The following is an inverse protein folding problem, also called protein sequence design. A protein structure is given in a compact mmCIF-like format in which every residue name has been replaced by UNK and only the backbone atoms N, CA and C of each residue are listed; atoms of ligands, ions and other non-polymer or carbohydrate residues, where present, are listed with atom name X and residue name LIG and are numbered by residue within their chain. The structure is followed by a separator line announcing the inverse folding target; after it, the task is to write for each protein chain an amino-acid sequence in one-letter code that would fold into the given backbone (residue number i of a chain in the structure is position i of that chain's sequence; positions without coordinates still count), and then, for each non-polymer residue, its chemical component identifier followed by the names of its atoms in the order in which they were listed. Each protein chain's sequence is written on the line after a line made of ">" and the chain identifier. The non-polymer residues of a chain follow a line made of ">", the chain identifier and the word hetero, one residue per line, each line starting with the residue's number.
data_IF_698061827749
#
_entry.id   IF_698061827749
#
_cell.length_a   1.000
_cell.length_b   1.000
_cell.length_c   1.000
_cell.angle_alpha   90.00
_cell.angle_beta   90.00
_cell.angle_gamma   90.00
#
_symmetry.space_group_name_H-M   'P 1'
#
loop_
_entity.id
_entity.type
_entity.pdbx_description
1 polymer ?
#
# COMPACT_ATOMS: atom_id res chain seq x y z
N UNK A 1 1.48 -1.64 18.18
CA UNK A 1 2.52 -1.26 19.26
C UNK A 1 1.66 -0.69 20.51
N UNK A 2 1.26 -1.09 21.19
CA UNK A 2 0.46 -1.30 22.81
C UNK A 2 1.19 -0.73 23.82
N UNK A 3 1.55 0.77 23.65
CA UNK A 3 2.08 1.74 24.82
C UNK A 3 1.09 2.18 25.48
N UNK A 4 0.27 1.14 26.29
CA UNK A 4 -0.40 0.89 27.71
C UNK A 4 0.57 1.35 28.33
N UNK A 5 0.73 2.98 28.50
CA UNK A 5 1.84 3.39 29.78
C UNK A 5 1.09 2.65 30.87
N UNK A 6 1.77 1.30 31.73
CA UNK A 6 1.81 1.33 33.26
C UNK A 6 2.45 2.19 33.68
N UNK A 7 1.61 3.54 34.17
CA UNK A 7 1.94 4.38 35.18
C UNK A 7 1.43 3.66 36.87
N UNK A 8 2.11 2.41 36.94
CA UNK A 8 2.06 1.53 38.00
C UNK A 8 2.28 2.57 39.28
N UNK A 9 0.79 2.94 39.73
CA UNK A 9 0.84 3.48 40.64
C UNK A 9 2.02 3.99 41.49
N UNK A 10 3.02 4.54 41.72
CA UNK A 10 3.85 4.76 42.66
C UNK A 10 3.52 4.52 44.33
N UNK A 11 4.58 3.20 44.33
CA UNK A 11 4.21 2.73 46.03
C UNK A 11 4.57 3.94 47.15
N UNK A 12 4.70 4.71 47.01
CA UNK A 12 4.72 6.26 47.40
C UNK A 12 3.37 6.43 47.37
N UNK A 13 2.82 6.74 46.37
CA UNK A 13 1.62 7.57 46.35
C UNK A 13 0.68 6.37 47.03
N UNK A 14 0.42 5.40 46.79
CA UNK A 14 -0.50 3.82 47.25
C UNK A 14 0.04 4.29 49.08
N UNK A 15 1.36 4.35 49.13
CA UNK A 15 1.54 4.48 51.18
C UNK A 15 1.14 5.84 51.75
N UNK A 16 0.82 7.07 50.61
CA UNK A 16 0.74 8.39 50.84
C UNK A 16 -1.15 8.24 51.15
N UNK A 17 -1.89 7.24 50.24
CA UNK A 17 -2.96 7.11 50.11
C UNK A 17 -3.55 5.80 51.58
N UNK A 18 -2.97 4.94 51.40
CA UNK A 18 -3.18 3.96 52.91
C UNK A 18 -3.16 4.97 54.53
N UNK A 19 -2.15 6.03 54.29
CA UNK A 19 -1.95 6.83 55.32
C UNK A 19 -2.90 7.97 56.01
N UNK A 20 -3.73 8.55 54.67
CA UNK A 20 -4.39 9.55 54.23
C UNK A 20 -6.20 8.39 55.60
N UNK A 21 -6.16 7.42 54.32
CA UNK A 21 -6.96 6.25 54.88
C UNK A 21 -7.40 6.14 56.07
N UNK A 22 -6.02 5.87 56.92
CA UNK A 22 -6.00 5.58 58.32
C UNK A 22 -5.95 6.83 59.09
N UNK A 23 -5.78 7.80 59.04
CA UNK A 23 -6.33 9.68 59.77
C UNK A 23 -7.83 9.38 59.21
N UNK A 24 -8.39 9.04 58.14
CA UNK A 24 -9.89 9.10 58.16
C UNK A 24 -10.58 8.08 58.79
N UNK A 25 -10.06 6.78 59.39
CA UNK A 25 -10.75 6.25 59.87
C UNK A 25 -10.94 6.26 61.41
N UNK A 26 -10.25 6.92 61.84
CA UNK A 26 -9.75 7.50 63.47
C UNK A 26 -10.74 8.91 63.49
N UNK A 27 -11.63 9.48 62.85
CA UNK A 27 -12.83 10.64 63.04
C UNK A 27 -13.87 10.01 63.20
N UNK A 28 -14.52 10.86 64.52
CA UNK A 28 -15.79 10.43 65.09
C UNK A 28 -16.90 10.13 64.31
N UNK A 29 -17.10 10.86 63.19
CA UNK A 29 -18.14 10.99 61.86
C UNK A 29 -17.76 9.85 60.70
N UNK A 30 -17.26 8.90 60.63
CA UNK A 30 -17.01 7.96 58.92
C UNK A 30 -17.67 8.03 58.18
N UNK A 31 -18.91 7.91 58.02
CA UNK A 31 -19.72 7.79 56.86
C UNK A 31 -19.90 9.49 56.39
N UNK A 32 -19.29 10.74 57.12
CA UNK A 32 -19.64 11.55 56.35
C UNK A 32 -18.26 12.56 55.88
N UNK A 33 -17.07 11.69 56.25
CA UNK A 33 -15.44 12.09 56.16
C UNK A 33 -15.47 10.96 54.14
N UNK A 34 -15.98 9.65 54.40
CA UNK A 34 -15.81 9.18 53.27
C UNK A 34 -16.25 9.40 52.11
N UNK A 35 -17.43 9.92 52.35
CA UNK A 35 -18.24 10.46 51.08
C UNK A 35 -18.06 11.81 50.96
N UNK A 36 -17.45 12.68 51.48
CA UNK A 36 -16.91 13.78 50.89
C UNK A 36 -15.67 13.50 50.11
N UNK A 37 -14.92 12.64 50.58
CA UNK A 37 -13.39 12.21 49.81
C UNK A 37 -13.90 12.07 48.54
N UNK A 38 -14.60 10.95 47.87
CA UNK A 38 -15.71 10.11 47.38
C UNK A 38 -15.95 11.28 46.09
N UNK A 39 -16.98 12.43 47.00
CA UNK A 39 -17.78 13.22 46.30
C UNK A 39 -16.33 13.84 45.34
N UNK A 40 -15.19 14.38 45.48
CA UNK A 40 -14.16 15.03 45.54
C UNK A 40 -13.18 14.27 44.12
N UNK A 41 -13.20 12.87 44.20
CA UNK A 41 -12.64 12.51 43.44
C UNK A 41 -13.39 12.29 42.16
N UNK A 42 -15.27 11.82 42.31
CA UNK A 42 -15.94 11.98 41.49
C UNK A 42 -15.87 13.13 40.71
N UNK A 43 -15.78 14.38 41.32
CA UNK A 43 -15.83 15.95 40.41
C UNK A 43 -14.57 16.08 40.06
N UNK A 44 -13.08 15.11 40.21
CA UNK A 44 -12.07 15.59 39.55
C UNK A 44 -12.07 14.73 38.53
N UNK A 45 -12.57 13.37 38.09
CA UNK A 45 -12.41 12.25 37.24
C UNK A 45 -13.60 13.00 36.52
N UNK A 46 -14.63 13.66 36.67
CA UNK A 46 -15.38 14.47 35.76
C UNK A 46 -15.09 15.30 34.72
N UNK A 47 -14.69 16.34 36.13
CA UNK A 47 -13.22 17.44 35.05
C UNK A 47 -12.85 16.96 33.96
N UNK A 48 -11.61 16.03 34.60
CA UNK A 48 -10.50 15.25 33.21
C UNK A 48 -11.25 14.48 32.19
N UNK A 49 -12.46 13.43 32.41
CA UNK A 49 -13.13 13.37 31.49
C UNK A 49 -13.71 14.20 30.78
N UNK A 50 -13.84 15.93 31.15
CA UNK A 50 -14.77 16.65 30.15
C UNK A 50 -13.66 16.96 29.52
N UNK A 51 -12.20 17.71 29.99
CA UNK A 51 -11.10 17.80 29.22
C UNK A 51 -10.99 16.98 28.33
N UNK A 52 -10.51 16.13 28.60
CA UNK A 52 -10.49 14.96 27.30
C UNK A 52 -11.08 14.42 26.08
N UNK A 53 -12.57 14.87 26.85
CA UNK A 53 -13.92 14.67 25.22
C UNK A 53 -13.61 15.93 24.62
N UNK A 54 -13.57 17.10 25.36
CA UNK A 54 -12.61 18.36 24.48
C UNK A 54 -11.84 18.17 23.72
N UNK A 55 -10.73 17.88 24.19
CA UNK A 55 -9.35 17.50 23.31
C UNK A 55 -9.45 16.63 21.91
N UNK A 56 -10.36 15.62 22.04
CA UNK A 56 -10.83 14.44 21.08
C UNK A 56 -11.68 15.71 20.19
N UNK A 57 -12.49 16.38 20.81
CA UNK A 57 -13.25 17.12 19.62
C UNK A 57 -12.64 18.21 18.53
N UNK A 58 -11.37 18.92 19.40
CA UNK A 58 -10.56 19.77 18.86
C UNK A 58 -9.55 18.85 17.83
N UNK A 59 -9.27 17.66 18.00
CA UNK A 59 -8.53 16.79 17.09
C UNK A 59 -9.28 16.29 16.11
N UNK A 60 -10.45 15.50 16.43
CA UNK A 60 -11.73 16.03 15.38
C UNK A 60 -12.33 16.58 14.20
N UNK A 61 -11.81 18.02 14.53
CA UNK A 61 -11.89 19.15 13.81
C UNK A 61 -11.40 19.39 13.42
N UNK A 62 -9.90 19.08 13.44
CA UNK A 62 -8.10 19.12 13.27
C UNK A 62 -7.93 18.61 11.95
N UNK A 63 -8.29 17.07 12.11
CA UNK A 63 -8.42 16.21 11.01
C UNK A 63 -9.17 16.34 9.85
N UNK A 64 -10.22 17.10 10.66
CA UNK A 64 -10.97 17.31 9.29
C UNK A 64 -10.59 18.09 8.28
N UNK A 65 -9.72 19.26 9.24
CA UNK A 65 -9.11 20.31 7.98
C UNK A 65 -8.44 20.16 7.22
N UNK A 66 -7.16 19.07 7.59
CA UNK A 66 -6.28 18.63 7.47
C UNK A 66 -6.62 17.57 5.42
N UNK A 67 -7.71 16.43 6.49
CA UNK A 67 -8.39 16.06 5.05
C UNK A 67 -8.59 16.78 3.88
N UNK A 68 -9.19 18.07 4.27
CA UNK A 68 -9.34 18.94 3.07
C UNK A 68 -8.91 19.66 2.68
N UNK A 69 -7.38 20.34 3.21
CA UNK A 69 -5.99 20.80 2.08
C UNK A 69 -5.87 19.57 1.37
N UNK A 70 -5.66 18.36 2.18
CA UNK A 70 -5.07 17.09 1.43
C UNK A 70 -5.80 16.86 -0.06
N UNK A 71 -7.42 17.30 0.11
CA UNK A 71 -8.56 16.99 -1.15
C UNK A 71 -8.11 18.38 -2.29
N UNK A 72 -7.68 19.40 -1.72
CA UNK A 72 -7.34 20.87 -2.56
C UNK A 72 -6.52 20.29 -3.06
N UNK A 73 -5.01 20.61 -1.98
CA UNK A 73 -3.98 19.88 -3.06
C UNK A 73 -4.05 18.86 -3.98
N UNK A 74 -4.15 17.84 -3.92
CA UNK A 74 -5.05 16.58 -5.07
C UNK A 74 -5.41 17.29 -6.15
N UNK A 75 -6.77 18.20 -6.13
CA UNK A 75 -7.40 18.54 -7.37
C UNK A 75 -6.47 19.93 -8.00
N UNK A 76 -5.65 20.76 -7.28
CA UNK A 76 -4.68 21.61 -7.87
C UNK A 76 -3.32 20.80 -8.68
N UNK A 77 -2.76 19.65 -7.98
CA UNK A 77 -2.25 19.01 -8.61
C UNK A 77 -2.62 18.19 -9.97
N UNK A 78 -3.78 17.83 -9.97
CA UNK A 78 -4.47 17.19 -11.34
C UNK A 78 -4.68 18.55 -12.62
N UNK A 79 -5.20 19.77 -11.88
CA UNK A 79 -5.15 20.81 -12.64
C UNK A 79 -3.84 21.31 -13.05
N UNK A 80 -3.32 21.21 -13.09
CA UNK A 80 -1.48 21.32 -13.28
C UNK A 80 -0.75 20.35 -14.34
N UNK A 81 -1.19 19.25 -13.70
CA UNK A 81 -0.69 18.68 -15.08
C UNK A 81 -1.89 18.47 -16.11
N UNK A 82 -3.06 18.57 -16.10
CA UNK A 82 -4.09 18.78 -17.54
C UNK A 82 -3.04 20.07 -18.08
N UNK A 83 -2.64 21.07 -17.41
CA UNK A 83 -2.32 22.31 -17.94
C UNK A 83 -0.64 22.16 -18.49
N UNK A 84 0.10 21.81 -18.46
CA UNK A 84 1.32 20.73 -18.62
C UNK A 84 0.75 20.22 -19.86
N UNK A 85 -0.11 18.89 -19.56
CA UNK A 85 -0.37 18.01 -20.67
C UNK A 85 -1.11 18.73 -22.01
N UNK A 86 -1.66 19.86 -21.91
CA UNK A 86 -2.22 20.69 -22.93
C UNK A 86 -0.93 21.41 -23.72
N UNK A 87 0.10 21.80 -23.02
CA UNK A 87 0.92 22.76 -23.45
C UNK A 87 2.22 22.42 -23.85
N UNK A 88 2.12 20.85 -23.74
CA UNK A 88 3.06 19.88 -24.52
C UNK A 88 2.39 19.43 -25.97
N UNK A 89 1.22 19.16 -26.04
CA UNK A 89 0.45 19.06 -27.13
C UNK A 89 1.02 20.14 -28.13
N UNK A 90 0.17 20.91 -27.79
CA UNK A 90 0.63 22.42 -28.27
C UNK A 90 1.82 22.48 -29.08
N UNK A 91 2.97 22.28 -28.34
CA UNK A 91 4.29 21.90 -28.89
C UNK A 91 4.40 20.88 -29.67
N UNK A 92 3.79 19.93 -29.46
CA UNK A 92 4.08 18.45 -30.59
C UNK A 92 3.66 18.90 -31.83
N UNK A 93 2.40 19.39 -31.85
CA UNK A 93 1.22 19.92 -32.80
C UNK A 93 2.61 21.24 -33.76
N UNK A 94 3.07 21.97 -33.38
CA UNK A 94 3.92 23.20 -33.55
C UNK A 94 5.01 22.27 -33.87
N UNK A 95 5.92 21.56 -33.31
CA UNK A 95 6.88 20.82 -34.20
C UNK A 95 7.17 19.91 -35.11
N UNK A 96 5.31 19.03 -35.55
CA UNK A 96 5.08 18.64 -36.62
C UNK A 96 4.95 19.21 -37.64
N UNK A 97 4.27 20.58 -37.49
CA UNK A 97 3.99 21.57 -38.54
C UNK A 97 5.23 22.12 -38.90
N UNK A 98 6.42 22.31 -38.00
CA UNK A 98 7.53 22.89 -38.36
C UNK A 98 8.54 22.08 -39.22
N UNK A 99 8.50 20.48 -38.91
CA UNK A 99 8.81 19.22 -39.62
C UNK A 99 8.35 19.75 -41.21
N UNK A 100 7.30 19.48 -41.46
CA UNK A 100 6.48 19.35 -42.35
C UNK A 100 6.95 20.90 -43.60
N UNK A 101 7.10 21.81 -42.94
CA UNK A 101 7.76 23.05 -43.57
C UNK A 101 9.13 23.11 -44.29
N UNK A 102 9.96 22.15 -43.44
CA UNK A 102 11.08 22.28 -43.63
C UNK A 102 11.15 20.57 -44.14
N UNK A 103 10.32 20.15 -44.47
CA UNK A 103 10.73 19.01 -45.41
C UNK A 103 10.89 17.84 -44.82
N UNK A 104 11.21 17.84 -43.57
CA UNK A 104 12.34 16.65 -43.18
C UNK A 104 10.93 15.68 -42.02
N UNK A 105 11.15 14.57 -41.53
CA UNK A 105 10.32 13.40 -41.09
C UNK A 105 10.41 13.88 -39.38
N UNK A 106 9.64 14.47 -38.78
CA UNK A 106 9.68 14.49 -37.31
C UNK A 106 10.15 13.52 -36.15
N UNK A 107 11.31 13.31 -35.63
CA UNK A 107 11.33 12.29 -34.54
C UNK A 107 12.18 13.59 -33.35
N UNK A 108 11.11 13.19 -32.65
CA UNK A 108 10.89 14.33 -31.29
C UNK A 108 12.27 13.52 -30.42
N UNK A 109 13.43 14.79 -30.52
CA UNK A 109 14.45 14.80 -29.92
C UNK A 109 13.69 15.13 -27.54
N UNK A 110 14.69 14.16 -26.95
CA UNK A 110 14.29 14.81 -25.41
C UNK A 110 14.93 16.44 -25.18
N UNK A 111 14.03 17.14 -24.52
CA UNK A 111 14.82 18.28 -24.06
C UNK A 111 15.98 18.24 -23.11
N UNK A 112 16.83 18.16 -23.15
CA UNK A 112 18.06 18.35 -22.16
C UNK A 112 18.69 19.26 -20.93
N UNK A 113 17.79 19.06 -19.47
CA UNK A 113 18.02 20.02 -19.04
C UNK A 113 19.15 19.24 -17.49
N UNK A 114 20.12 18.60 -17.81
CA UNK A 114 21.04 17.65 -17.08
C UNK A 114 22.53 19.03 -16.61
N UNK A 115 22.18 19.91 -16.12
CA UNK A 115 23.50 20.59 -15.75
C UNK A 115 23.06 21.71 -14.47
N UNK A 116 21.75 21.55 -13.51
CA UNK A 116 21.98 22.49 -12.60
C UNK A 116 21.06 21.73 -11.38
N UNK A 117 21.96 21.14 -10.19
CA UNK A 117 21.34 20.44 -9.11
C UNK A 117 22.05 19.34 -8.57
N UNK A 118 23.33 19.11 -9.05
CA UNK A 118 23.87 18.98 -7.50
C UNK A 118 23.19 19.40 -5.94
N UNK A 119 22.54 18.76 -5.35
CA UNK A 119 22.43 18.80 -3.83
C UNK A 119 20.99 18.56 -3.63
N UNK A 120 21.32 17.24 -2.55
CA UNK A 120 20.21 17.25 -1.65
C UNK A 120 18.96 16.98 -1.58
N UNK A 121 18.91 15.37 -1.26
CA UNK A 121 18.30 14.40 -0.30
C UNK A 121 16.57 14.63 -0.82
N UNK A 122 15.83 13.57 -0.67
CA UNK A 122 14.71 13.07 -0.70
C UNK A 122 13.62 13.25 -1.42
N UNK A 123 13.24 11.95 -1.94
CA UNK A 123 11.82 11.62 -2.77
C UNK A 123 12.34 11.93 -4.60
N UNK A 124 11.61 10.83 -5.55
CA UNK A 124 10.50 10.99 -6.07
C UNK A 124 10.77 10.08 -7.13
N UNK A 125 9.86 8.83 -6.59
CA UNK A 125 8.90 8.13 -7.73
C UNK A 125 8.26 8.46 -8.57
N UNK A 126 7.33 8.49 -9.73
CA UNK A 126 6.69 8.73 -10.20
C UNK A 126 6.31 9.95 -11.08
N UNK A 127 6.93 10.49 -12.06
CA UNK A 127 6.14 9.69 -13.51
C UNK A 127 7.67 10.04 -14.30
N UNK A 128 8.07 8.47 -15.01
CA UNK A 128 8.48 8.46 -16.33
C UNK A 128 8.82 6.48 -16.37
N UNK A 129 7.48 5.91 -16.94
CA UNK A 129 8.03 4.48 -16.74
C UNK A 129 8.25 3.69 -17.92
N UNK A 130 8.93 4.27 -18.61
CA UNK A 130 9.82 3.53 -20.00
C UNK A 130 11.69 4.57 -20.02
N UNK A 131 12.27 5.29 -19.30
CA UNK A 131 13.33 5.79 -18.98
C UNK A 131 13.69 6.40 -17.98
N UNK A 132 12.94 7.08 -16.68
CA UNK A 132 13.61 7.95 -16.12
C UNK A 132 12.62 8.64 -14.69
N UNK A 133 11.73 7.69 -14.63
CA UNK A 133 10.95 8.11 -13.01
C UNK A 133 10.50 6.38 -12.69
N UNK A 134 10.58 5.40 -13.32
CA UNK A 134 10.15 4.03 -13.18
C UNK A 134 10.63 3.73 -11.63
N UNK A 135 12.00 4.10 -11.25
CA UNK A 135 12.94 3.33 -9.93
C UNK A 135 12.77 4.05 -8.89
N UNK A 136 11.82 4.75 -8.28
CA UNK A 136 11.50 5.11 -7.22
C UNK A 136 10.66 5.46 -5.89
N UNK A 137 9.26 4.32 -6.68
CA UNK A 137 8.52 3.95 -5.94
C UNK A 137 8.15 2.61 -6.04
N UNK A 138 8.99 1.54 -6.54
CA UNK A 138 9.00 -0.17 -6.03
C UNK A 138 8.71 -0.48 -4.90
N UNK A 139 7.37 -0.35 -4.47
CA UNK A 139 7.24 -0.85 -2.77
C UNK A 139 7.80 -2.50 -3.26
N UNK A 140 8.32 -2.86 -1.88
CA UNK A 140 8.79 -4.64 -1.62
C UNK A 140 7.85 -5.54 -2.56
N UNK A 141 6.52 -5.19 -2.22
CA UNK A 141 5.66 -6.10 -3.42
C UNK A 141 5.48 -5.81 -4.43
N UNK A 142 5.88 -4.58 -5.45
CA UNK A 142 6.49 -4.73 -6.91
C UNK A 142 7.67 -5.84 -7.08
N UNK A 143 8.65 -5.16 -5.70
CA UNK A 143 9.88 -5.79 -6.45
C UNK A 143 9.90 -7.17 -5.96
N UNK A 144 8.98 -7.84 -5.61
CA UNK A 144 9.13 -9.09 -5.11
C UNK A 144 8.07 -10.04 -6.60
N UNK A 145 7.31 -9.36 -6.85
CA UNK A 145 6.24 -9.80 -8.25
C UNK A 145 7.48 -9.64 -9.21
N UNK A 146 8.47 -8.67 -9.26
CA UNK A 146 9.00 -8.63 -10.76
C UNK A 146 9.96 -9.68 -10.56
N UNK A 147 10.77 -9.93 -8.87
CA UNK A 147 11.68 -11.30 -9.17
C UNK A 147 11.06 -12.51 -9.13
N UNK A 148 10.02 -12.51 -8.87
CA UNK A 148 9.29 -13.78 -9.26
C UNK A 148 9.39 -14.53 -10.69
N UNK A 149 8.73 -13.37 -11.38
CA UNK A 149 8.72 -13.00 -12.19
C UNK A 149 10.25 -13.64 -13.57
N UNK A 150 11.29 -13.08 -12.68
CA UNK A 150 12.22 -13.82 -13.19
C UNK A 150 12.82 -15.04 -12.35
N UNK A 151 12.43 -15.36 -11.89
CA UNK A 151 12.61 -16.72 -11.16
C UNK A 151 11.79 -17.28 -12.25
N UNK A 152 10.86 -17.28 -12.52
CA UNK A 152 9.95 -18.42 -13.14
C UNK A 152 10.65 -18.15 -14.82
N UNK A 153 11.56 -16.98 -15.27
CA UNK A 153 11.90 -17.14 -16.34
C UNK A 153 13.43 -18.10 -16.57
N UNK A 154 13.88 -17.86 -15.12
CA UNK A 154 15.56 -18.32 -15.14
C UNK A 154 15.48 -19.68 -14.54
N UNK A 155 14.74 -20.36 -13.35
CA UNK A 155 14.56 -21.31 -12.77
C UNK A 155 13.65 -22.29 -13.78
N UNK A 156 12.21 -21.60 -14.42
CA UNK A 156 11.37 -22.71 -14.61
C UNK A 156 11.59 -22.96 -16.09
N UNK A 157 12.21 -22.01 -16.54
CA UNK A 157 12.48 -22.16 -18.13
C UNK A 157 10.24 -21.32 -18.99
N UNK A 158 10.16 -20.57 -18.08
CA UNK A 158 8.99 -19.96 -18.69
C UNK A 158 9.02 -18.41 -19.52
N UNK A 159 9.94 -18.82 -20.51
CA UNK A 159 10.51 -17.97 -21.32
C UNK A 159 8.80 -17.15 -21.84
N UNK A 160 8.94 -15.80 -22.46
CA UNK A 160 7.93 -15.13 -23.01
C UNK A 160 7.65 -16.05 -24.19
N UNK A 161 7.72 -16.74 -24.79
CA UNK A 161 7.98 -17.83 -26.15
C UNK A 161 6.63 -19.00 -25.30
N UNK A 162 7.36 -19.49 -24.64
CA UNK A 162 6.44 -20.66 -23.75
C UNK A 162 5.22 -19.87 -23.14
N UNK A 163 5.23 -18.89 -22.64
CA UNK A 163 3.68 -18.02 -22.38
C UNK A 163 3.05 -17.93 -23.56
N UNK A 164 3.53 -17.76 -24.63
CA UNK A 164 2.69 -17.13 -25.79
C UNK A 164 2.45 -18.00 -26.43
N UNK A 165 2.56 -19.72 -26.18
CA UNK A 165 2.07 -20.92 -26.17
C UNK A 165 0.91 -21.41 -25.31
N UNK A 166 0.94 -20.57 -24.39
CA UNK A 166 -0.55 -20.79 -23.05
C UNK A 166 -1.68 -19.40 -23.74
N UNK A 167 -2.85 -20.49 -24.59
CA UNK A 167 -3.64 -19.23 -24.92
C UNK A 167 -4.59 -19.57 -23.86
N UNK A 168 -6.12 -18.84 -24.23
CA UNK A 168 -6.94 -19.08 -23.67
C UNK A 168 -7.34 -18.68 -22.21
N UNK A 169 -6.15 -17.60 -21.50
CA UNK A 169 -6.28 -17.40 -20.52
C UNK A 169 -5.53 -18.36 -19.59
N UNK A 170 -4.58 -19.32 -20.08
CA UNK A 170 -4.45 -19.96 -18.90
C UNK A 170 -3.41 -19.79 -17.89
N UNK A 171 -2.62 -18.49 -18.09
CA UNK A 171 -1.80 -17.90 -17.16
C UNK A 171 -2.66 -17.23 -16.46
N UNK A 172 -3.60 -16.55 -16.62
CA UNK A 172 -4.72 -15.56 -15.96
C UNK A 172 -5.85 -16.72 -14.61
N UNK A 173 -5.61 -17.68 -15.35
CA UNK A 173 -6.95 -18.85 -14.95
C UNK A 173 -5.44 -19.65 -13.42
N UNK A 174 -4.02 -20.03 -13.68
CA UNK A 174 -3.52 -20.49 -12.73
C UNK A 174 -3.06 -19.70 -11.57
N UNK A 175 -2.80 -18.00 -11.82
CA UNK A 175 -2.96 -17.06 -10.80
C UNK A 175 -4.08 -16.70 -10.16
N UNK A 176 -5.21 -17.13 -10.67
CA UNK A 176 -6.61 -16.65 -9.57
C UNK A 176 -6.38 -17.79 -8.66
N UNK A 177 -5.95 -19.62 -9.36
CA UNK A 177 -5.99 -20.60 -7.87
C UNK A 177 -4.95 -19.96 -6.88
N UNK A 178 -4.01 -19.19 -7.21
CA UNK A 178 -3.05 -19.23 -6.19
C UNK A 178 -3.65 -17.65 -5.41
N UNK A 179 -4.47 -16.90 -6.13
CA UNK A 179 -5.08 -16.00 -4.93
C UNK A 179 -6.25 -16.69 -4.46
N UNK A 180 -7.00 -17.77 -5.06
CA UNK A 180 -8.13 -18.59 -4.50
C UNK A 180 -7.09 -19.13 -3.44
N UNK A 181 -6.14 -19.62 -3.24
CA UNK A 181 -5.19 -20.20 -1.99
C UNK A 181 -5.21 -19.47 -0.88
N UNK A 182 -5.08 -18.30 -1.27
CA UNK A 182 -5.01 -17.49 -0.18
C UNK A 182 -6.17 -16.99 0.27
N UNK A 183 -6.92 -16.66 -0.23
CA UNK A 183 -8.50 -16.69 0.48
C UNK A 183 -9.20 -18.14 1.31
N UNK A 184 -9.03 -18.83 0.68
CA UNK A 184 -9.88 -20.43 1.23
C UNK A 184 -8.67 -20.34 2.80
N UNK A 185 -7.45 -19.95 2.71
CA UNK A 185 -6.65 -20.22 3.99
C UNK A 185 -6.51 -19.30 4.97
N UNK A 186 -7.15 -18.25 4.34
CA UNK A 186 -7.32 -17.06 5.30
C UNK A 186 -8.18 -16.95 5.90
N UNK A 187 -9.68 -17.48 5.64
CA UNK A 187 -10.85 -17.93 6.03
C UNK A 187 -11.06 -18.70 7.21
N UNK A 188 -9.86 -19.55 7.25
CA UNK A 188 -10.36 -20.63 7.87
C UNK A 188 -9.78 -20.46 9.29
N UNK A 189 -10.38 -21.25 10.51
CA UNK A 189 -10.69 -20.53 12.10
C UNK A 189 -9.40 -20.68 12.60
N UNK A 190 -8.94 -19.98 13.66
CA UNK A 190 -7.61 -20.04 14.40
C UNK A 190 -7.88 -21.44 15.19
N UNK A 191 -6.56 -21.74 15.20
CA UNK A 191 -6.42 -23.03 15.88
C UNK A 191 -6.10 -24.49 15.25
N UNK A 192 -5.96 -24.58 13.54
CA UNK A 192 -5.87 -25.27 13.23
C UNK A 192 -4.65 -24.95 12.77
N UNK A 193 -3.21 -25.96 12.58
CA UNK A 193 -1.72 -25.64 11.72
C UNK A 193 -2.42 -25.87 10.74
N UNK A 194 -1.81 -25.19 9.52
CA UNK A 194 -2.12 -25.43 8.35
C UNK A 194 -0.71 -25.49 7.54
N UNK A 195 -0.30 -26.28 7.06
CA UNK A 195 1.03 -26.32 6.69
C UNK A 195 0.21 -25.98 4.96
N UNK A 196 0.98 -24.91 4.76
CA UNK A 196 0.25 -23.72 3.60
C UNK A 196 1.52 -24.52 2.12
N UNK A 197 2.33 -25.02 2.42
CA UNK A 197 3.34 -25.65 1.45
C UNK A 197 2.29 -26.98 0.78
N UNK A 198 1.58 -27.62 2.06
CA UNK A 198 1.01 -28.87 1.40
C UNK A 198 -0.38 -28.46 0.78
N UNK A 199 -0.70 -27.41 0.43
CA UNK A 199 -2.17 -27.08 -0.07
C UNK A 199 -2.20 -27.74 -1.12
N UNK A 200 -3.23 -28.69 -1.30
CA UNK A 200 -3.84 -29.66 -2.49
C UNK A 200 -4.14 -28.40 -4.14
N UNK A 201 -3.62 -29.00 -5.09
CA UNK A 201 -3.82 -28.50 -5.98
C UNK A 201 -5.34 -28.21 -6.50
N UNK A 202 -5.92 -27.06 -6.61
CA UNK A 202 -6.91 -26.60 -7.03
C UNK A 202 -7.66 -27.72 -8.15
N UNK A 203 -9.08 -27.98 -8.50
CA UNK A 203 -9.56 -28.49 -9.46
C UNK A 203 -9.09 -27.70 -10.47
N UNK A 204 -9.35 -26.45 -10.95
CA UNK A 204 -9.46 -25.23 -11.82
C UNK A 204 -7.74 -24.94 -12.19
N UNK A 205 -6.64 -25.42 -11.77
CA UNK A 205 -5.52 -25.37 -12.03
C UNK A 205 -5.23 -26.08 -13.48
N UNK A 206 -4.80 -25.25 -14.23
CA UNK A 206 -4.76 -25.25 -15.82
C UNK A 206 -3.14 -25.66 -16.22
N UNK A 207 -2.43 -25.62 -15.33
CA UNK A 207 -0.85 -26.31 -15.62
C UNK A 207 -0.52 -27.64 -15.42
N UNK A 208 0.39 -28.52 -15.25
CA UNK A 208 1.37 -29.45 -14.75
C UNK A 208 0.97 -29.34 -13.59
N UNK A 209 0.36 -30.49 -12.60
CA UNK A 209 0.75 -30.76 -11.28
C UNK A 209 1.55 -30.52 -10.84
N UNK A 210 2.89 -30.74 -11.03
CA UNK A 210 4.17 -29.95 -10.73
C UNK A 210 4.43 -28.83 -11.05
N UNK A 211 3.84 -28.03 -11.31
CA UNK A 211 3.77 -26.51 -11.41
C UNK A 211 2.97 -25.92 -10.33
N UNK A 212 2.33 -26.34 -9.63
CA UNK A 212 1.24 -26.35 -8.54
C UNK A 212 2.84 -26.45 -7.19
N UNK A 213 2.78 -25.12 -6.81
CA UNK A 213 3.88 -25.09 -5.58
C UNK A 213 3.43 -24.20 -4.45
N UNK A 214 2.54 -24.15 -3.70
CA UNK A 214 1.86 -22.97 -2.56
C UNK A 214 3.16 -23.15 -1.86
N UNK A 215 3.26 -21.47 -0.97
CA UNK A 215 4.39 -21.86 -0.63
C UNK A 215 3.79 -20.72 1.19
N UNK A 216 3.79 -19.75 0.71
CA UNK A 216 3.07 -18.96 2.13
C UNK A 216 1.73 -17.98 1.38
N UNK A 217 0.74 -17.74 2.75
CA UNK A 217 0.15 -16.42 1.56
C UNK A 217 0.19 -15.46 0.75
N UNK A 218 1.64 -14.98 1.13
CA UNK A 218 2.41 -13.68 0.88
C UNK A 218 3.08 -14.27 -0.64
N UNK A 219 3.73 -15.22 -0.84
CA UNK A 219 4.41 -15.90 -1.70
C UNK A 219 3.24 -16.45 -2.91
N UNK A 220 2.48 -16.85 -2.58
CA UNK A 220 1.27 -17.01 -3.37
C UNK A 220 0.30 -15.75 -4.06
N UNK A 221 0.50 -14.94 -3.86
CA UNK A 221 -0.33 -13.58 -3.97
C UNK A 221 0.68 -12.65 -4.83
N UNK A 222 2.25 -13.54 -4.88
CA UNK A 222 3.34 -12.64 -5.58
C UNK A 222 3.51 -13.47 -6.81
N UNK A 223 3.11 -15.20 -6.63
CA UNK A 223 3.03 -16.01 -7.89
C UNK A 223 2.00 -15.46 -8.64
N UNK A 224 1.08 -15.26 -8.02
CA UNK A 224 -0.24 -14.43 -8.97
C UNK A 224 -0.02 -13.63 -9.59
N UNK A 225 0.70 -12.40 -9.17
CA UNK A 225 1.07 -11.03 -9.56
C UNK A 225 2.20 -11.15 -10.91
N UNK A 226 2.65 -12.29 -10.74
CA UNK A 226 3.30 -12.36 -11.64
C UNK A 226 3.49 -13.55 -12.70
N UNK A 227 2.47 -14.06 -12.80
CA UNK A 227 1.46 -14.96 -13.63
C UNK A 227 0.72 -13.87 -14.35
N UNK A 228 -0.01 -12.84 -14.13
CA UNK A 228 -0.57 -12.00 -14.34
C UNK A 228 -0.08 -10.95 -15.01
N UNK A 229 1.33 -10.82 -14.74
CA UNK A 229 2.11 -10.01 -15.52
C UNK A 229 2.99 -10.43 -16.95
N UNK A 230 3.49 -12.25 -16.80
CA UNK A 230 3.24 -12.88 -17.87
C UNK A 230 2.09 -13.20 -18.88
N UNK A 231 0.69 -12.97 -18.51
CA UNK A 231 -0.27 -13.10 -19.31
C UNK A 231 -1.00 -11.57 -19.91
N UNK A 232 -0.20 -10.31 -19.51
CA UNK A 232 -0.62 -9.12 -19.71
C UNK A 232 0.68 -8.81 -21.10
N UNK A 233 1.77 -9.56 -20.86
CA UNK A 233 3.26 -9.36 -21.62
C UNK A 233 2.72 -10.11 -23.18
N UNK A 234 1.87 -10.98 -22.78
CA UNK A 234 1.42 -12.16 -24.15
C UNK A 234 0.48 -11.45 -24.78
N UNK A 235 -0.89 -10.69 -23.75
CA UNK A 235 -1.53 -10.53 -24.71
C UNK A 235 -1.12 -8.93 -25.76
N UNK A 236 -0.10 -8.03 -24.54
CA UNK A 236 0.73 -7.13 -25.32
C UNK A 236 1.11 -7.11 -26.84
N UNK A 237 2.15 -8.63 -26.47
CA UNK A 237 2.95 -9.54 -27.84
C UNK A 237 1.72 -9.76 -28.67
N UNK A 238 0.47 -10.36 -28.41
CA UNK A 238 -0.07 -10.60 -29.77
C UNK A 238 -1.15 -9.32 -30.46
N UNK A 239 -0.74 -8.32 -29.59
CA UNK A 239 -1.71 -7.42 -30.07
C UNK A 239 -0.76 -6.75 -30.96
N UNK A 240 0.40 -6.51 -30.54
CA UNK A 240 1.60 -5.96 -31.34
C UNK A 240 1.36 -6.75 -32.74
N UNK A 241 1.40 -7.98 -32.82
CA UNK A 241 1.89 -8.79 -34.11
C UNK A 241 0.26 -8.73 -34.94
N UNK A 242 -0.75 -8.69 -34.47
CA UNK A 242 -2.25 -8.33 -35.24
C UNK A 242 -2.27 -7.19 -35.71
N UNK A 243 -1.94 -5.80 -35.53
CA UNK A 243 -1.60 -4.60 -36.49
C UNK A 243 -0.56 -4.30 -36.96
N UNK A 244 0.54 -5.77 -37.21
CA UNK A 244 1.52 -5.74 -38.34
C UNK A 244 1.03 -6.23 -39.62
N UNK A 245 0.33 -7.36 -39.51
CA UNK A 245 0.00 -8.58 -40.39
C UNK A 245 -1.56 -8.10 -40.82
N UNK A 246 -2.01 -6.91 -40.56
CA UNK A 246 -3.18 -6.12 -41.05
C UNK A 246 -3.20 -5.14 -42.43
N UNK A 247 -2.06 -5.81 -43.33
CA UNK A 247 -1.95 -4.65 -44.96
C UNK A 247 -1.72 -5.49 -45.71
#
# INVERSE_FOLDING_TARGET
>A
MTAIDKHALNPAELESALQELKRISEQPAVGTHYARVLRQHIANLNGELGAAKNHIAELESENGNLQDIARKQNEIAIMAQLERNGATMKMRILHKRIATLVGRTYIPQPLNIENEYQNHEYVAGWNDCRNAASVRQQTPAVCDVIAERYRQKSVEGWTPEHDDEQRDGVLALAASCYAENFALFSTRQEGVPVDWSDAPQPANWPLSSVWWKPSSPRGDLVKAGALILAEIERGDRAFATDTCEGK
#
